data_IF_070465691499
#
_entry.id   IF_070465691499
#
_cell.length_a   1.000
_cell.length_b   1.000
_cell.length_c   1.000
_cell.angle_alpha   90.00
_cell.angle_beta   90.00
_cell.angle_gamma   90.00
#
_symmetry.space_group_name_H-M   'P 1'
#
loop_
_entity.id
_entity.type
_entity.pdbx_description
1 polymer ?
#
# COMPACT_ATOMS: atom_id res chain seq x y z
N UNK A 1 -21.87 15.74 -21.45
CA UNK A 1 -20.41 15.48 -20.95
C UNK A 1 -20.88 15.16 -19.62
N UNK A 2 -20.62 14.35 -19.12
CA UNK A 2 -20.18 14.05 -17.81
C UNK A 2 -19.36 14.34 -16.97
N UNK A 3 -19.95 15.19 -16.55
CA UNK A 3 -18.50 16.26 -15.70
C UNK A 3 -18.00 15.58 -14.50
N UNK A 4 -18.75 14.24 -14.20
CA UNK A 4 -17.85 13.47 -13.01
C UNK A 4 -16.72 12.43 -13.50
N UNK A 5 -15.95 11.86 -13.60
CA UNK A 5 -15.27 11.29 -13.33
C UNK A 5 -15.58 9.73 -13.13
N UNK A 6 -17.00 9.41 -13.30
CA UNK A 6 -17.69 8.09 -12.83
C UNK A 6 -17.06 7.35 -13.98
N UNK A 7 -16.74 6.50 -13.16
CA UNK A 7 -16.12 5.34 -14.04
C UNK A 7 -17.18 4.14 -13.97
N UNK A 8 -18.65 4.47 -14.84
CA UNK A 8 -19.95 4.44 -14.48
C UNK A 8 -20.08 2.70 -15.37
N UNK A 9 -19.28 2.18 -15.60
CA UNK A 9 -18.63 0.92 -16.26
C UNK A 9 -18.05 -0.12 -15.11
N UNK A 10 -17.41 -0.26 -14.05
CA UNK A 10 -16.78 -0.85 -13.38
C UNK A 10 -17.63 -1.28 -12.23
N UNK A 11 -18.11 -2.25 -11.78
CA UNK A 11 -18.65 -2.98 -10.87
C UNK A 11 -18.69 -2.57 -9.91
N UNK A 12 -19.52 -2.41 -8.62
CA UNK A 12 -19.19 -1.88 -6.97
C UNK A 12 -18.25 -3.16 -6.67
N UNK A 13 -18.64 -4.41 -6.94
CA UNK A 13 -17.50 -5.46 -6.89
C UNK A 13 -16.14 -5.86 -7.51
N UNK A 14 -14.98 -6.22 -6.18
CA UNK A 14 -14.01 -6.57 -7.20
C UNK A 14 -14.48 -7.42 -8.28
N UNK A 15 -13.92 -7.52 -9.59
CA UNK A 15 -13.53 -8.29 -10.53
C UNK A 15 -13.03 -9.54 -10.05
N UNK A 16 -13.11 -10.90 -10.19
CA UNK A 16 -12.93 -12.03 -9.62
C UNK A 16 -11.46 -12.45 -10.28
N UNK A 17 -12.08 -11.80 -11.83
CA UNK A 17 -11.02 -12.29 -12.91
C UNK A 17 -10.10 -11.16 -13.24
N UNK A 18 -10.05 -9.88 -12.43
CA UNK A 18 -8.87 -8.54 -13.01
C UNK A 18 -8.97 -7.87 -11.54
N UNK A 19 -8.01 -7.99 -10.69
CA UNK A 19 -7.48 -6.97 -9.85
C UNK A 19 -7.06 -6.08 -10.00
N UNK A 20 -7.33 -4.86 -9.05
CA UNK A 20 -6.89 -3.35 -9.30
C UNK A 20 -5.47 -3.39 -9.25
N UNK A 21 -4.92 -2.46 -10.11
CA UNK A 21 -3.46 -2.17 -10.13
C UNK A 21 -3.05 -0.47 -10.30
N UNK A 22 -2.54 -0.68 -8.83
CA UNK A 22 -1.76 0.86 -8.35
C UNK A 22 -0.07 0.88 -8.94
N UNK A 23 0.12 1.77 -10.06
CA UNK A 23 1.65 2.01 -10.32
C UNK A 23 1.86 2.99 -9.75
N UNK A 24 2.51 3.42 -9.02
CA UNK A 24 3.18 4.86 -8.56
C UNK A 24 3.98 5.70 -9.70
N UNK A 25 5.06 4.56 -10.21
CA UNK A 25 6.13 4.96 -10.81
C UNK A 25 7.05 5.42 -9.90
N UNK A 26 7.65 6.81 -10.10
CA UNK A 26 8.05 7.99 -9.34
C UNK A 26 7.03 8.59 -8.82
N UNK A 27 5.71 8.59 -8.57
CA UNK A 27 4.98 9.71 -7.93
C UNK A 27 4.66 9.59 -6.35
N UNK A 28 4.49 10.58 -5.82
CA UNK A 28 3.82 10.23 -4.74
C UNK A 28 2.63 10.91 -4.29
N UNK A 29 2.20 9.60 -3.45
CA UNK A 29 0.63 9.75 -3.22
C UNK A 29 0.71 10.01 -1.49
N UNK A 30 -0.45 10.52 -1.08
CA UNK A 30 -0.88 10.75 0.30
C UNK A 30 -2.44 10.18 0.36
N UNK A 31 -2.67 9.42 1.28
CA UNK A 31 -3.97 8.43 1.99
C UNK A 31 -4.06 9.47 3.08
N UNK A 32 -4.67 10.44 3.33
CA UNK A 32 -5.31 10.99 4.16
C UNK A 32 -7.11 10.25 4.78
N UNK A 33 -6.50 9.48 5.99
CA UNK A 33 -7.78 8.89 6.20
C UNK A 33 -8.08 9.36 7.54
N UNK A 34 -9.40 9.93 7.44
CA UNK A 34 -10.25 9.98 9.00
C UNK A 34 -10.46 9.38 9.80
N UNK A 35 -10.86 9.79 11.20
CA UNK A 35 -11.23 9.18 11.84
C UNK A 35 -12.19 7.91 11.90
N UNK A 36 -12.44 6.61 12.16
CA UNK A 36 -12.96 5.72 12.11
C UNK A 36 -13.32 5.67 10.77
N UNK A 37 -12.43 5.63 9.42
CA UNK A 37 -12.79 4.86 8.13
C UNK A 37 -11.37 3.97 8.14
N UNK A 38 -11.45 3.21 7.30
CA UNK A 38 -10.85 2.06 6.71
C UNK A 38 -10.36 2.55 5.26
N UNK A 39 -9.41 2.63 4.54
CA UNK A 39 -9.07 2.37 3.42
C UNK A 39 -8.64 1.04 3.09
N UNK A 40 -9.20 0.12 2.02
CA UNK A 40 -8.49 -0.98 1.98
C UNK A 40 -7.88 -0.89 -0.05
N UNK A 41 -6.54 -1.02 -0.06
CA UNK A 41 -6.63 -1.77 -1.34
C UNK A 41 -5.97 -3.13 -1.48
N UNK A 42 -6.79 -3.84 -2.55
CA UNK A 42 -7.06 -4.87 -2.65
C UNK A 42 -8.11 -5.55 -2.21
N UNK A 43 -8.76 -6.58 -2.51
CA UNK A 43 -9.83 -7.30 -2.28
C UNK A 43 -9.68 -8.65 -1.12
N UNK A 44 -10.60 -8.07 0.16
CA UNK A 44 -10.40 -8.74 1.36
C UNK A 44 -10.60 -10.14 1.69
N UNK A 45 -11.77 -10.51 0.72
CA UNK A 45 -12.54 -11.96 0.31
C UNK A 45 -11.62 -12.72 -0.46
N UNK A 46 -10.60 -12.45 -1.57
CA UNK A 46 -9.98 -13.16 -2.01
C UNK A 46 -8.27 -13.23 -1.29
N UNK A 47 -7.55 -14.12 -1.63
CA UNK A 47 -5.99 -13.39 -0.95
C UNK A 47 -5.25 -12.31 -1.49
N UNK A 48 -5.63 -11.79 -2.37
CA UNK A 48 -4.97 -10.37 -2.83
C UNK A 48 -3.97 -10.96 -3.79
N UNK A 49 -3.91 -12.09 -4.64
CA UNK A 49 -2.86 -12.54 -5.69
C UNK A 49 -3.32 -11.63 -6.90
N UNK A 50 -4.45 -11.28 -7.32
CA UNK A 50 -5.26 -10.24 -8.23
C UNK A 50 -4.78 -8.94 -8.13
N UNK A 51 -4.83 -8.42 -7.09
CA UNK A 51 -4.75 -7.21 -6.72
C UNK A 51 -3.08 -6.86 -6.61
N UNK A 52 -2.60 -5.83 -7.13
CA UNK A 52 -1.18 -5.26 -7.06
C UNK A 52 -0.59 -3.58 -6.78
N UNK A 53 0.06 -3.41 -5.80
CA UNK A 53 0.75 -2.24 -5.72
C UNK A 53 2.18 -2.18 -6.39
N UNK A 54 2.49 -1.40 -7.17
CA UNK A 54 4.11 -1.46 -7.65
C UNK A 54 4.51 0.34 -7.77
N UNK A 55 6.30 0.26 -7.94
CA UNK A 55 6.78 1.20 -8.28
C UNK A 55 7.24 1.35 -7.39
N UNK A 56 8.37 2.64 -7.57
CA UNK A 56 9.65 3.45 -6.46
C UNK A 56 8.92 4.57 -6.09
N UNK A 57 7.99 5.19 -6.22
CA UNK A 57 7.36 6.48 -5.76
C UNK A 57 7.21 6.60 -3.74
N UNK A 58 6.25 7.46 -3.47
CA UNK A 58 6.52 7.42 -1.99
C UNK A 58 5.00 7.52 -1.79
N UNK A 59 4.37 6.51 -0.56
CA UNK A 59 3.20 6.48 0.07
C UNK A 59 3.42 7.17 1.15
N UNK A 60 2.31 8.49 1.77
CA UNK A 60 2.54 8.98 2.88
C UNK A 60 1.03 8.30 3.62
N UNK A 61 0.96 8.06 4.36
CA UNK A 61 -0.22 7.48 5.53
C UNK A 61 -0.72 8.98 6.51
N UNK A 62 -1.38 9.47 6.18
CA UNK A 62 -2.19 10.93 7.50
C UNK A 62 -3.52 10.01 7.92
N UNK A 63 -3.89 10.83 9.03
CA UNK A 63 -5.43 10.97 9.43
C UNK A 63 -5.29 9.56 10.47
N UNK A 64 -5.90 9.23 11.37
CA UNK A 64 -5.61 8.56 12.29
C UNK A 64 -6.82 7.61 12.09
N UNK A 65 -7.42 7.19 10.85
CA UNK A 65 -8.32 6.09 10.43
C UNK A 65 -6.83 4.67 9.67
N UNK A 66 -7.49 3.72 9.27
CA UNK A 66 -6.84 2.64 8.81
C UNK A 66 -6.34 2.92 7.84
N UNK A 67 -5.42 1.92 7.17
CA UNK A 67 -5.27 1.56 5.70
C UNK A 67 -5.17 0.25 5.78
N UNK A 68 -6.05 -0.51 5.33
CA UNK A 68 -5.44 -2.27 5.08
C UNK A 68 -4.90 -2.52 3.76
N UNK A 69 -3.83 -3.19 3.54
CA UNK A 69 -2.92 -3.47 2.35
C UNK A 69 -3.19 -5.00 2.22
N UNK A 70 -4.36 -5.17 1.57
CA UNK A 70 -4.85 -6.58 1.05
C UNK A 70 -4.67 -6.80 -0.50
N UNK A 71 -3.41 -6.60 -1.22
CA UNK A 71 -2.88 -6.53 -2.01
C UNK A 71 -1.55 -7.65 -2.96
N UNK A 72 -0.94 -7.85 -3.40
CA UNK A 72 0.55 -8.40 -3.86
C UNK A 72 1.38 -6.87 -4.21
N UNK A 73 1.81 -7.07 -3.10
CA UNK A 73 3.06 -5.61 -2.99
C UNK A 73 4.38 -5.43 -3.15
N UNK A 74 4.62 -6.99 -3.38
CA UNK A 74 6.12 -6.87 -3.61
C UNK A 74 6.87 -6.18 -4.70
N UNK A 75 6.43 -5.64 -5.57
CA UNK A 75 6.95 -4.81 -6.63
C UNK A 75 6.99 -3.57 -6.19
N UNK A 76 6.52 -3.14 -4.96
CA UNK A 76 6.66 -1.43 -4.61
C UNK A 76 7.59 -1.63 -3.51
N UNK A 77 8.20 -1.22 -4.30
CA UNK A 77 9.80 -0.90 -3.48
C UNK A 77 10.46 0.67 -3.67
N UNK A 78 9.13 1.39 -3.05
CA UNK A 78 9.19 2.76 -2.70
C UNK A 78 9.20 3.10 -1.60
N UNK A 79 8.84 4.21 -0.79
CA UNK A 79 9.33 4.65 0.58
C UNK A 79 7.69 4.73 0.82
N UNK A 80 7.40 4.15 2.20
CA UNK A 80 6.07 4.28 3.08
C UNK A 80 6.50 5.12 3.97
N UNK A 81 5.84 6.04 4.20
CA UNK A 81 5.90 7.03 5.63
C UNK A 81 4.20 6.90 6.22
N UNK A 82 4.45 6.74 7.46
CA UNK A 82 3.23 6.37 8.29
C UNK A 82 3.03 7.72 9.32
N UNK A 83 2.65 8.89 9.28
CA UNK A 83 2.66 9.79 10.61
C UNK A 83 1.94 9.60 10.31
N UNK A 84 0.43 8.63 10.55
CA UNK A 84 -0.52 9.09 11.61
C UNK A 84 -2.13 7.84 11.21
N UNK A 85 -1.85 7.07 12.06
CA UNK A 85 -3.38 5.90 12.02
C UNK A 85 -2.38 4.69 11.72
N UNK A 86 -2.86 3.83 11.44
CA UNK A 86 -2.37 2.49 11.37
C UNK A 86 -2.28 1.98 9.54
N UNK A 87 -1.56 1.19 9.31
CA UNK A 87 -1.18 0.30 8.50
C UNK A 87 -1.25 -1.11 8.73
N UNK A 88 -2.41 -1.69 8.29
CA UNK A 88 -2.25 -3.01 8.17
C UNK A 88 -1.88 -3.84 7.05
N UNK A 89 -0.75 -4.98 7.10
CA UNK A 89 -0.51 -5.76 5.76
C UNK A 89 -1.34 -7.24 6.13
N UNK A 90 -2.33 -7.27 5.55
CA UNK A 90 -3.60 -8.03 5.04
C UNK A 90 -3.23 -9.78 4.86
N UNK A 91 -2.22 -9.40 4.08
CA UNK A 91 -1.64 -10.73 3.72
C UNK A 91 -0.40 -11.21 4.60
N UNK A 92 -0.07 -12.66 4.87
CA UNK A 92 0.37 -13.48 4.99
C UNK A 92 1.72 -13.55 4.82
N UNK A 93 1.94 -13.78 3.58
CA UNK A 93 2.96 -13.24 2.64
C UNK A 93 3.55 -11.44 1.47
N UNK A 94 3.11 -10.57 2.16
CA UNK A 94 3.09 -9.54 1.70
C UNK A 94 3.92 -8.47 2.73
N UNK A 95 5.28 -8.73 3.03
CA UNK A 95 6.03 -7.86 3.29
C UNK A 95 6.50 -6.72 2.05
N UNK A 96 5.91 -5.57 2.28
CA UNK A 96 6.01 -4.98 1.43
C UNK A 96 7.59 -4.37 1.47
N UNK A 97 8.38 -4.41 0.34
CA UNK A 97 9.70 -3.88 0.52
C UNK A 97 9.82 -2.48 0.49
N UNK A 98 9.89 -1.82 1.44
CA UNK A 98 9.74 -0.83 2.22
C UNK A 98 11.15 -0.04 1.97
N UNK A 99 11.76 0.74 1.10
CA UNK A 99 12.62 1.75 1.57
C UNK A 99 13.85 1.59 1.25
N UNK A 100 14.12 -0.50 0.09
CA UNK A 100 15.75 -0.28 0.19
C UNK A 100 15.79 -0.96 -0.97
N UNK A 101 16.05 -0.48 -2.34
CA UNK A 101 16.71 -1.18 -2.74
C UNK A 101 18.22 -1.93 -3.35
N UNK A 102 18.65 -1.19 -1.96
CA UNK A 102 20.34 -1.89 -2.05
C UNK A 102 20.66 -3.46 -1.35
N UNK A 103 18.74 -3.67 -0.67
CA UNK A 103 18.65 -5.01 -0.64
C UNK A 103 18.46 -6.25 -1.19
N UNK A 104 18.35 -5.57 -2.64
CA UNK A 104 18.38 -6.51 -3.42
C UNK A 104 20.02 -7.44 -4.12
N UNK A 105 21.07 -6.54 -3.92
CA UNK A 105 22.35 -6.20 -4.38
C UNK A 105 23.36 -6.69 -3.26
N UNK A 106 23.15 -6.25 -2.01
CA UNK A 106 23.63 -6.79 -0.72
C UNK A 106 22.54 -7.20 0.56
N UNK A 107 21.97 -8.32 0.92
CA UNK A 107 21.05 -8.82 1.84
C UNK A 107 21.97 -8.77 3.05
N UNK A 108 23.20 -8.33 3.02
CA UNK A 108 23.72 -8.13 4.38
C UNK A 108 23.66 -6.56 5.31
N UNK A 109 23.17 -6.04 4.47
CA UNK A 109 23.27 -4.24 4.66
C UNK A 109 21.98 -3.74 4.52
N UNK A 110 20.60 -4.53 4.55
CA UNK A 110 19.20 -4.51 4.63
C UNK A 110 18.75 -3.81 6.36
N UNK A 111 18.71 -2.77 6.13
CA UNK A 111 18.02 -2.34 7.71
C UNK A 111 16.53 -1.95 7.41
N UNK A 112 16.07 -2.94 6.91
CA UNK A 112 14.48 -3.09 6.66
C UNK A 112 13.71 -3.65 8.08
N UNK A 113 12.81 -2.33 7.93
CA UNK A 113 11.68 -2.59 9.06
C UNK A 113 12.02 -2.39 10.43
N UNK A 114 12.20 -1.26 10.98
CA UNK A 114 12.48 -0.88 12.55
C UNK A 114 11.06 -1.05 12.80
N UNK A 115 10.13 -1.62 13.40
CA UNK A 115 8.71 -1.39 13.98
C UNK A 115 8.75 -1.64 15.15
N UNK A 116 8.32 -0.15 15.80
CA UNK A 116 8.77 0.18 17.29
C UNK A 116 9.46 1.65 17.88
N UNK A 117 8.73 2.43 18.59
CA UNK A 117 9.33 3.78 18.98
C UNK A 117 11.23 3.79 18.84
N UNK A 118 11.46 4.58 18.49
CA UNK A 118 13.15 5.31 19.23
C UNK A 118 12.64 5.55 20.31
N UNK A 119 12.34 5.04 21.63
CA UNK A 119 13.33 5.38 23.00
C UNK A 119 14.68 5.35 22.75
N UNK A 120 15.05 6.28 22.79
CA UNK A 120 16.65 6.76 22.70
C UNK A 120 16.59 6.52 24.63
N UNK A 121 16.96 5.68 24.58
CA UNK A 121 18.11 5.25 25.86
C UNK A 121 19.48 4.51 25.68
#
# INVERSE_FOLDING_TARGET
MDENNSAAGYGDGPSTAAGGFMYLGLSEVTFDIADGKTLVIGNTENDGAVDSIAGTGLITKTGSGDLVLNADNNDFTGEMQIENGEVTLGRSNSLMNVGDTHCQDDPQDCYGLTIGSIDKY
#
